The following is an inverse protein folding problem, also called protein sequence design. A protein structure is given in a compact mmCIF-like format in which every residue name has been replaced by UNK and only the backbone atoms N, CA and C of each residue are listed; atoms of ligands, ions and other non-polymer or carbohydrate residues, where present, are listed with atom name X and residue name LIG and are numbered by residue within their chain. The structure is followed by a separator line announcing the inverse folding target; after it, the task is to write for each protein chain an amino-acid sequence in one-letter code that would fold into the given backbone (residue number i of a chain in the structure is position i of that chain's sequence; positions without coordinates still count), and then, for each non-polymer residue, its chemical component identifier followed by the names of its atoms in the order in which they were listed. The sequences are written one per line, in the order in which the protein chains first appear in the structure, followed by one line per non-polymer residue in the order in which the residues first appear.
data_IF_278707495699
#
_entry.id   IF_278707495699
#
_cell.length_a   1.000
_cell.length_b   1.000
_cell.length_c   1.000
_cell.angle_alpha   90.00
_cell.angle_beta   90.00
_cell.angle_gamma   90.00
#
_symmetry.space_group_name_H-M   'P 1'
#
loop_
_entity.id
_entity.type
_entity.pdbx_description
1 polymer ?
#
# COMPACT_ATOMS: atom_id res chain seq x y z
N UNK A 1 -8.97 -29.00 21.15
CA UNK A 1 -8.67 -28.31 20.06
C UNK A 1 -7.26 -27.06 20.17
N UNK A 2 -6.23 -27.21 19.42
CA UNK A 2 -5.32 -26.21 19.69
C UNK A 2 -5.60 -25.11 18.99
N UNK A 3 -5.65 -23.98 19.38
CA UNK A 3 -5.68 -22.62 18.85
C UNK A 3 -4.67 -22.34 17.92
N UNK A 4 -5.55 -22.63 17.09
CA UNK A 4 -4.01 -21.43 15.54
C UNK A 4 -3.41 -20.27 16.34
N UNK A 5 -2.63 -19.83 16.19
CA UNK A 5 -2.42 -18.98 16.48
C UNK A 5 -2.42 -18.17 14.88
N UNK A 6 -3.40 -17.33 15.18
CA UNK A 6 -3.15 -16.28 13.36
C UNK A 6 -1.99 -15.77 13.18
N UNK A 7 -1.63 -16.15 12.10
CA UNK A 7 -0.16 -15.63 11.86
C UNK A 7 -1.10 -14.22 11.26
N UNK A 8 0.04 -13.09 12.13
CA UNK A 8 -0.30 -11.53 11.07
C UNK A 8 0.23 -11.87 9.81
N UNK A 9 -0.98 -10.86 9.54
CA UNK A 9 -1.09 -10.86 7.88
C UNK A 9 -0.17 -9.71 7.79
N UNK A 10 1.09 -10.01 7.10
CA UNK A 10 1.97 -8.86 7.09
C UNK A 10 0.53 -7.89 5.58
N UNK A 11 0.69 -6.25 5.99
CA UNK A 11 0.13 -6.15 5.04
C UNK A 11 1.03 -5.86 3.99
N UNK A 12 1.34 -5.80 2.54
CA UNK A 12 1.59 -5.44 1.59
C UNK A 12 1.80 -3.81 1.70
N UNK A 13 2.67 -3.52 2.73
CA UNK A 13 3.62 -2.39 2.70
C UNK A 13 4.02 -3.06 2.91
N UNK A 14 5.01 -3.51 2.04
CA UNK A 14 6.87 -3.42 1.95
C UNK A 14 7.29 -3.02 3.32
N UNK A 15 7.76 -3.84 4.00
CA UNK A 15 8.97 -3.25 5.12
C UNK A 15 9.66 -2.33 4.52
N UNK A 16 9.19 -1.18 5.01
CA UNK A 16 9.67 0.05 4.34
C UNK A 16 10.98 -0.08 4.14
N UNK A 17 11.74 -0.54 3.02
CA UNK A 17 12.56 -0.52 2.35
C UNK A 17 12.50 1.35 2.16
N UNK A 18 13.25 2.02 3.07
CA UNK A 18 13.47 3.30 2.78
C UNK A 18 13.42 4.10 1.37
N UNK A 19 12.70 4.69 1.30
CA UNK A 19 12.47 5.26 -0.22
C UNK A 19 13.47 6.04 -1.10
N UNK A 20 14.78 4.96 -0.93
CA UNK A 20 16.05 5.68 -1.16
C UNK A 20 15.57 6.05 -2.42
N UNK A 21 15.74 7.82 -3.01
CA UNK A 21 16.03 8.15 -4.07
C UNK A 21 15.95 7.44 -5.17
N UNK A 22 15.19 6.66 -5.40
CA UNK A 22 15.32 6.08 -7.10
C UNK A 22 15.29 6.85 -7.95
N UNK A 23 15.91 6.69 -9.60
CA UNK A 23 16.11 7.23 -10.57
C UNK A 23 14.58 7.95 -10.87
N UNK A 24 13.44 7.49 -10.74
CA UNK A 24 12.32 7.29 -11.25
C UNK A 24 11.01 8.37 -9.60
N UNK A 25 11.79 8.61 -8.45
CA UNK A 25 10.83 8.46 -7.64
C UNK A 25 10.21 10.20 -7.64
N UNK A 26 10.74 10.82 -8.72
CA UNK A 26 9.90 11.97 -9.08
C UNK A 26 8.83 12.16 -9.80
N UNK A 27 8.74 10.77 -10.51
CA UNK A 27 7.23 10.64 -11.00
C UNK A 27 6.18 9.99 -9.89
N UNK A 28 5.06 10.79 -10.32
CA UNK A 28 3.57 10.70 -9.77
C UNK A 28 2.79 10.22 -10.13
N UNK A 29 3.20 10.35 -11.51
CA UNK A 29 1.68 9.97 -12.45
C UNK A 29 2.29 10.26 -14.05
N UNK A 30 1.06 9.75 -14.72
CA UNK A 30 1.49 10.61 -16.13
C UNK A 30 1.41 11.69 -16.92
N UNK A 31 0.81 12.70 -15.38
CA UNK A 31 0.54 14.16 -16.09
C UNK A 31 -0.36 14.53 -17.44
N UNK A 32 -1.00 13.15 -17.23
CA UNK A 32 -2.65 14.37 -18.35
C UNK A 32 -3.37 14.86 -17.64
N UNK A 33 -4.56 15.84 -18.82
CA UNK A 33 -5.42 16.06 -18.25
C UNK A 33 -6.68 15.28 -18.65
N UNK A 34 -8.12 15.85 -18.28
CA UNK A 34 -9.33 14.91 -18.39
C UNK A 34 -9.45 14.87 -19.80
N UNK A 35 -8.81 15.27 -20.82
CA UNK A 35 -9.08 14.70 -22.40
C UNK A 35 -8.09 13.83 -22.95
N UNK A 36 -7.05 13.12 -21.74
CA UNK A 36 -5.85 12.22 -21.82
C UNK A 36 -4.45 12.96 -23.10
N UNK A 37 -4.89 14.65 -22.76
CA UNK A 37 -3.81 15.03 -23.29
C UNK A 37 -2.46 15.49 -22.26
N UNK A 38 -1.20 15.22 -22.92
CA UNK A 38 -0.30 15.19 -22.18
C UNK A 38 0.42 16.67 -21.56
N UNK A 39 0.46 17.49 -20.85
CA UNK A 39 1.14 18.56 -20.37
C UNK A 39 2.03 18.23 -20.80
N UNK A 40 3.14 19.10 -21.22
CA UNK A 40 4.60 19.26 -21.46
C UNK A 40 5.63 18.85 -20.14
N UNK A 41 4.80 19.12 -18.97
CA UNK A 41 5.89 18.92 -17.91
C UNK A 41 4.09 18.97 -16.88
N UNK A 42 4.19 17.44 -16.58
CA UNK A 42 3.42 17.45 -14.75
C UNK A 42 3.75 16.02 -14.44
N UNK A 43 3.34 16.23 -13.04
CA UNK A 43 3.16 14.64 -12.09
C UNK A 43 5.13 14.62 -12.15
N UNK A 44 6.22 15.15 -12.37
CA UNK A 44 7.42 14.50 -12.66
C UNK A 44 8.03 14.15 -14.32
N UNK A 45 6.94 14.15 -15.11
CA UNK A 45 7.10 13.63 -16.41
C UNK A 45 6.99 15.03 -17.24
N UNK A 46 8.58 15.15 -17.99
CA UNK A 46 8.51 16.07 -18.88
C UNK A 46 8.59 15.67 -20.66
N UNK A 47 7.89 15.76 -21.49
CA UNK A 47 7.95 15.70 -22.98
C UNK A 47 7.10 14.37 -23.57
N UNK A 48 7.43 13.76 -24.12
CA UNK A 48 7.28 12.05 -24.43
C UNK A 48 5.34 12.00 -24.57
N UNK A 49 5.25 12.72 -25.46
CA UNK A 49 3.79 13.48 -25.27
C UNK A 49 2.92 12.08 -25.73
N UNK A 50 3.50 11.98 -27.09
CA UNK A 50 2.79 10.48 -27.51
C UNK A 50 2.52 9.56 -26.78
N UNK A 51 3.69 9.09 -25.93
CA UNK A 51 3.77 7.64 -25.26
C UNK A 51 2.62 8.02 -24.10
N UNK A 52 2.86 9.21 -23.75
CA UNK A 52 1.74 9.61 -22.25
C UNK A 52 0.52 8.98 -22.35
N UNK A 53 -0.10 10.06 -23.74
CA UNK A 53 -1.12 9.91 -24.17
C UNK A 53 -1.26 8.15 -24.44
N UNK A 54 -0.78 7.34 -25.34
CA UNK A 54 -0.88 6.40 -25.31
C UNK A 54 -1.22 5.28 -24.27
N UNK A 55 -0.08 5.50 -23.22
CA UNK A 55 -0.20 5.19 -21.53
C UNK A 55 -1.63 5.60 -20.67
N UNK A 56 -2.29 6.96 -21.32
CA UNK A 56 -3.02 7.25 -20.86
C UNK A 56 -4.37 6.50 -21.52
N UNK A 57 -4.59 6.44 -22.62
CA UNK A 57 -5.81 5.22 -23.31
C UNK A 57 -5.52 4.29 -22.72
N UNK A 58 -4.64 3.21 -22.25
CA UNK A 58 -4.33 1.91 -21.70
C UNK A 58 -4.87 2.19 -20.78
N UNK A 59 -4.29 2.95 -19.96
CA UNK A 59 -4.62 2.96 -18.43
C UNK A 59 -6.08 3.19 -18.34
N UNK A 60 -6.93 3.78 -19.07
CA UNK A 60 -8.47 4.30 -18.66
C UNK A 60 -9.44 3.06 -19.54
N UNK A 61 -8.63 1.68 -20.63
CA UNK A 61 -9.21 0.82 -20.87
C UNK A 61 -8.64 -0.56 -19.57
N UNK A 62 -7.99 -0.17 -18.81
CA UNK A 62 -7.28 -1.20 -17.93
C UNK A 62 -8.70 -0.95 -16.51
N UNK A 63 -8.92 0.31 -16.44
CA UNK A 63 -9.73 1.30 -15.51
C UNK A 63 -11.49 0.71 -15.90
N UNK A 64 -11.40 1.08 -17.30
CA UNK A 64 -12.84 0.09 -17.54
C UNK A 64 -13.14 -1.62 -17.56
N UNK A 65 -11.70 -2.14 -17.41
CA UNK A 65 -11.80 -3.05 -17.23
C UNK A 65 -12.05 -3.67 -18.83
N UNK A 66 -12.00 -2.94 -20.11
CA UNK A 66 -11.73 -3.56 -21.69
C UNK A 66 -11.21 -4.27 -22.32
N UNK A 67 -10.03 -4.41 -21.01
CA UNK A 67 -8.27 -5.29 -21.64
C UNK A 67 -8.04 -6.07 -20.72
N UNK A 68 -7.93 -7.28 -20.76
CA UNK A 68 -7.92 -8.65 -20.08
C UNK A 68 -7.10 -9.04 -20.47
N UNK A 69 -5.88 -9.65 -19.87
CA UNK A 69 -4.44 -10.81 -20.37
C UNK A 69 -4.12 -10.30 -21.76
N UNK A 70 -3.41 -8.84 -22.10
CA UNK A 70 -2.67 -8.28 -22.77
C UNK A 70 -1.48 -7.87 -22.08
N UNK A 71 -0.39 -8.38 -22.79
CA UNK A 71 0.83 -7.18 -22.49
C UNK A 71 1.17 -5.93 -23.40
N UNK A 72 1.43 -5.12 -22.74
CA UNK A 72 1.70 -3.96 -23.19
C UNK A 72 3.69 -3.64 -23.38
N UNK A 73 3.94 -3.72 -24.98
CA UNK A 73 5.50 -3.57 -24.60
C UNK A 73 5.46 -1.87 -25.33
N UNK A 74 7.15 -1.04 -25.11
CA UNK A 74 7.20 -0.11 -24.68
C UNK A 74 8.37 -0.21 -25.57
N UNK A 75 8.82 0.27 -26.74
CA UNK A 75 9.84 0.19 -27.31
C UNK A 75 10.38 1.46 -27.81
N UNK A 76 11.69 1.97 -28.00
CA UNK A 76 12.50 3.17 -28.22
C UNK A 76 14.18 3.40 -27.47
N UNK A 77 14.79 4.05 -28.04
CA UNK A 77 15.79 4.18 -27.60
C UNK A 77 16.38 4.18 -26.32
N UNK A 78 17.63 3.85 -26.17
CA UNK A 78 18.20 3.70 -24.12
C UNK A 78 17.60 5.82 -24.12
N UNK A 79 17.63 5.99 -22.54
CA UNK A 79 17.34 7.14 -22.16
C UNK A 79 16.00 8.00 -22.71
N UNK A 80 15.22 7.23 -23.81
CA UNK A 80 14.21 7.82 -23.55
C UNK A 80 12.98 7.47 -22.68
N UNK A 81 13.09 7.58 -21.26
CA UNK A 81 12.15 7.20 -20.59
C UNK A 81 10.63 6.36 -20.83
N UNK A 82 11.17 4.99 -20.76
CA UNK A 82 10.65 4.05 -21.04
C UNK A 82 10.01 3.39 -19.33
N UNK A 83 11.31 3.26 -19.02
CA UNK A 83 10.84 2.86 -17.32
C UNK A 83 10.00 4.04 -16.85
N UNK A 84 10.42 4.86 -16.79
CA UNK A 84 9.43 6.05 -16.12
C UNK A 84 7.62 6.12 -16.85
N UNK A 85 7.72 6.39 -18.09
CA UNK A 85 6.04 6.04 -18.58
C UNK A 85 5.51 4.55 -17.71
N UNK A 86 6.12 3.36 -17.78
CA UNK A 86 5.27 1.97 -16.96
C UNK A 86 5.39 2.72 -15.23
N UNK A 87 6.31 3.60 -14.79
CA UNK A 87 6.13 4.16 -13.58
C UNK A 87 4.81 4.72 -13.77
N UNK A 88 4.97 5.57 -14.40
CA UNK A 88 3.92 7.01 -14.58
C UNK A 88 2.40 5.89 -14.08
N UNK A 89 2.15 5.04 -15.33
CA UNK A 89 1.22 3.97 -15.07
C UNK A 89 1.17 3.24 -14.11
N UNK A 90 1.26 3.07 -13.40
CA UNK A 90 1.73 2.48 -12.00
C UNK A 90 1.10 3.09 -11.31
N UNK A 91 1.72 4.33 -10.89
CA UNK A 91 1.40 6.05 -9.63
C UNK A 91 0.18 6.23 -10.03
N UNK A 92 -0.40 6.13 -11.58
CA UNK A 92 -1.81 6.63 -11.98
C UNK A 92 -2.46 5.71 -11.71
N UNK A 93 -2.69 4.02 -11.51
CA UNK A 93 -3.77 3.36 -10.76
C UNK A 93 -3.68 3.40 -9.53
N UNK A 94 -3.23 3.96 -8.51
CA UNK A 94 -3.41 4.33 -7.52
C UNK A 94 -2.04 3.48 -6.59
N UNK A 95 -2.16 4.12 -5.52
CA UNK A 95 -1.12 3.40 -4.50
C UNK A 95 -1.01 2.40 -4.05
N UNK A 96 -2.65 1.88 -4.19
CA UNK A 96 -2.40 0.57 -3.34
C UNK A 96 -2.48 -0.82 -4.20
N UNK A 97 -1.90 -0.20 -5.87
CA UNK A 97 -2.23 -1.39 -6.92
C UNK A 97 -0.57 -1.67 -6.45
N UNK A 98 -0.14 -2.76 -6.58
CA UNK A 98 0.68 -3.62 -6.42
C UNK A 98 1.75 -3.38 -8.18
N UNK A 99 3.30 -2.99 -7.63
CA UNK A 99 3.92 -2.71 -8.80
C UNK A 99 5.07 -3.80 -8.78
N UNK A 100 5.42 -4.56 -9.14
CA UNK A 100 6.81 -5.13 -9.11
C UNK A 100 7.63 -4.85 -10.42
N UNK A 101 8.89 -4.38 -10.09
CA UNK A 101 9.86 -4.31 -11.41
C UNK A 101 10.96 -5.69 -11.35
N UNK A 102 11.23 -5.99 -12.60
CA UNK A 102 12.05 -7.12 -12.89
C UNK A 102 12.96 -6.79 -13.79
N UNK A 103 14.24 -7.15 -13.81
CA UNK A 103 15.15 -6.88 -15.09
C UNK A 103 15.27 -8.46 -15.66
N UNK A 104 15.25 -8.54 -16.80
CA UNK A 104 15.57 -9.80 -17.20
C UNK A 104 16.27 -10.90 -16.87
N UNK A 105 17.38 -10.18 -16.79
CA UNK A 105 18.60 -11.22 -16.05
C UNK A 105 18.39 -11.55 -14.60
N UNK A 106 17.47 -11.02 -13.80
CA UNK A 106 16.95 -11.25 -12.59
C UNK A 106 16.47 -12.79 -12.61
N UNK A 107 15.68 -13.32 -13.61
CA UNK A 107 15.08 -14.58 -13.79
C UNK A 107 15.98 -15.33 -14.36
N UNK A 108 17.41 -15.30 -14.54
CA UNK A 108 18.36 -16.59 -14.52
C UNK A 108 19.26 -16.21 -13.09
N UNK A 109 18.92 -17.45 -12.73
CA UNK A 109 19.73 -17.86 -10.91
C UNK A 109 19.92 -19.31 -10.87
N UNK A 110 20.95 -19.59 -10.24
CA UNK A 110 21.47 -20.86 -9.98
C UNK A 110 20.69 -21.25 -8.45
N UNK A 111 20.41 -20.23 -7.77
CA UNK A 111 18.86 -20.80 -6.72
C UNK A 111 17.80 -20.76 -6.75
N UNK A 112 17.15 -20.89 -7.91
CA UNK A 112 15.82 -20.59 -8.38
C UNK A 112 15.22 -21.17 -10.06
N UNK A 113 14.66 -21.83 -10.56
CA UNK A 113 14.18 -21.98 -11.66
C UNK A 113 13.53 -21.14 -12.47
N UNK A 114 13.25 -20.48 -13.44
CA UNK A 114 13.07 -19.90 -14.39
C UNK A 114 11.58 -19.48 -14.17
N UNK A 115 11.05 -20.24 -13.96
CA UNK A 115 9.66 -20.85 -13.67
C UNK A 115 9.26 -20.16 -12.50
N UNK A 116 10.11 -20.36 -11.47
CA UNK A 116 10.00 -20.18 -10.23
C UNK A 116 9.87 -18.92 -9.91
N UNK A 117 11.04 -17.82 -10.40
CA UNK A 117 11.59 -16.77 -10.42
C UNK A 117 9.68 -15.71 -11.20
N UNK A 118 9.48 -16.08 -12.71
CA UNK A 118 8.29 -15.52 -13.13
C UNK A 118 7.33 -15.44 -12.14
N UNK A 119 6.86 -17.05 -11.54
CA UNK A 119 5.86 -17.31 -10.54
C UNK A 119 5.70 -15.97 -9.17
N UNK A 120 7.08 -16.00 -8.89
CA UNK A 120 7.05 -15.24 -7.64
C UNK A 120 6.87 -13.51 -7.93
N UNK A 121 7.48 -13.16 -9.16
CA UNK A 121 6.94 -12.27 -9.96
C UNK A 121 5.45 -11.74 -10.09
N UNK A 122 4.88 -12.93 -10.74
CA UNK A 122 3.78 -12.32 -10.99
C UNK A 122 2.83 -12.25 -9.21
N UNK A 123 3.18 -13.84 -8.49
CA UNK A 123 2.49 -13.58 -7.60
C UNK A 123 2.63 -12.39 -6.63
N UNK A 124 3.51 -11.25 -6.73
CA UNK A 124 4.04 -9.89 -5.94
C UNK A 124 3.06 -9.18 -6.60
N UNK A 125 3.14 -9.11 -7.75
CA UNK A 125 2.49 -7.96 -8.99
C UNK A 125 0.78 -8.63 -8.49
N UNK A 126 0.41 -9.16 -7.90
CA UNK A 126 -1.09 -9.32 -7.58
C UNK A 126 -1.42 -9.04 -6.34
N UNK A 127 -2.56 -8.33 -5.54
CA UNK A 127 -2.79 -7.73 -4.67
C UNK A 127 -4.50 -8.38 -4.20
N UNK A 128 -4.43 -8.75 -3.16
CA UNK A 128 -5.99 -9.16 -2.79
C UNK A 128 -6.47 -7.94 -1.66
N UNK A 129 -7.00 -7.24 -1.69
CA UNK A 129 -7.63 -6.40 -0.92
C UNK A 129 -9.11 -7.25 0.04
N UNK A 130 -8.82 -7.40 1.46
CA UNK A 130 -9.26 -7.91 2.44
C UNK A 130 -9.80 -6.76 2.95
N UNK A 131 -11.24 -6.08 3.17
CA UNK A 131 -12.01 -5.75 4.68
C UNK A 131 -12.34 -6.60 5.52
N UNK A 132 -12.22 -6.19 6.14
CA UNK A 132 -12.41 -6.80 7.98
C UNK A 132 -13.36 -5.03 8.61
N UNK A 133 -13.94 -6.16 9.22
CA UNK A 133 -15.03 -5.35 10.30
C UNK A 133 -14.14 -5.27 12.08
N UNK A 134 -13.27 -4.84 12.46
CA UNK A 134 -13.27 -4.36 13.59
C UNK A 134 -14.10 -3.83 14.87
N UNK A 135 -14.05 -4.25 16.13
CA UNK A 135 -14.88 -2.60 16.40
C UNK A 135 -13.56 -2.27 17.48
N UNK A 136 -13.59 -0.86 17.04
CA UNK A 136 -13.06 0.08 17.95
C UNK A 136 -13.60 0.98 19.03
N UNK A 137 -13.10 0.77 19.70
CA UNK A 137 -13.59 1.83 21.04
C UNK A 137 -12.22 3.12 21.72
N UNK A 138 -12.61 4.21 21.04
CA UNK A 138 -12.19 5.78 21.29
C UNK A 138 -12.59 6.72 22.01
N UNK A 139 -11.56 6.96 22.88
CA UNK A 139 -12.33 7.84 24.37
C UNK A 139 -11.07 8.23 25.03
N UNK A 140 -11.02 9.43 25.91
CA UNK A 140 -10.30 10.05 27.10
C UNK A 140 -10.60 9.09 28.02
N UNK A 141 -8.81 9.03 28.12
CA UNK A 141 -8.97 8.04 29.70
C UNK A 141 -9.24 9.02 30.86
N UNK A 142 -9.71 8.36 31.46
CA UNK A 142 -10.38 9.20 32.82
C UNK A 142 -9.09 8.28 34.07
N UNK A 143 -9.82 7.88 34.90
CA UNK A 143 -8.92 7.04 35.88
C UNK A 143 -8.20 5.64 35.69
N UNK A 144 -7.57 5.60 36.26
CA UNK A 144 -6.26 4.19 35.68
C UNK A 144 -5.79 3.23 36.83
N UNK A 145 -6.99 2.99 37.39
CA UNK A 145 -6.81 1.71 39.09
C UNK A 145 -7.42 0.81 38.43
N UNK A 146 -6.75 -0.34 37.93
CA UNK A 146 -7.36 -1.69 37.60
C UNK A 146 -8.49 -1.29 36.92
N UNK A 147 -8.94 -0.90 37.09
CA UNK A 147 -10.02 -0.30 35.56
C UNK A 147 -9.81 0.75 34.75
N UNK A 148 -10.19 0.49 33.20
CA UNK A 148 -9.80 2.12 32.43
C UNK A 148 -11.44 2.46 32.63
N UNK A 149 -11.24 4.04 32.86
CA UNK A 149 -12.57 4.84 32.44
C UNK A 149 -11.99 5.44 31.27
N UNK A 150 -13.20 5.25 30.31
CA UNK A 150 -13.28 5.97 28.99
C UNK A 150 -14.00 6.99 29.07
N UNK A 151 -13.78 8.52 28.25
CA UNK A 151 -14.46 9.26 28.13
C UNK A 151 -14.98 9.63 27.10
N UNK A 152 -15.85 10.15 26.38
CA UNK A 152 -16.43 10.40 25.48
C UNK A 152 -17.39 12.04 25.62
N UNK A 153 -17.76 12.69 24.36
CA UNK A 153 -18.64 13.95 24.64
C UNK A 153 -20.15 13.71 25.27
N UNK A 154 -20.38 12.39 25.11
CA UNK A 154 -21.71 12.09 25.12
C UNK A 154 -22.08 10.71 26.87
N UNK A 155 -20.83 9.87 26.67
CA UNK A 155 -20.88 8.55 27.05
C UNK A 155 -19.34 8.39 28.10
N UNK A 156 -19.69 8.08 29.44
CA UNK A 156 -18.45 7.13 30.00
C UNK A 156 -18.67 6.25 30.54
N UNK A 157 -17.68 5.21 30.02
CA UNK A 157 -18.03 3.81 29.94
C UNK A 157 -16.42 3.19 30.86
N UNK A 158 -17.10 2.11 31.95
CA UNK A 158 -15.73 2.09 32.65
C UNK A 158 -15.29 -0.01 32.43
N UNK A 159 -14.23 -0.02 31.71
CA UNK A 159 -13.87 -1.30 31.48
C UNK A 159 -13.06 -2.25 32.71
N UNK A 160 -13.05 -3.00 32.81
CA UNK A 160 -12.32 -3.90 33.70
C UNK A 160 -10.71 -4.61 32.58
N UNK A 161 -9.99 -4.26 32.93
CA UNK A 161 -8.55 -4.65 31.95
C UNK A 161 -8.02 -5.85 32.52
N UNK A 162 -7.99 -6.42 31.90
CA UNK A 162 -7.11 -7.76 31.23
C UNK A 162 -5.33 -7.56 32.06
N UNK A 163 -4.47 -8.65 32.13
CA UNK A 163 -3.14 -7.99 32.45
C UNK A 163 -2.23 -8.11 31.13
N UNK A 164 -3.19 -8.09 30.10
CA UNK A 164 -2.48 -7.78 28.73
C UNK A 164 -2.22 -6.25 28.22
N UNK A 165 -3.41 -6.26 28.52
CA UNK A 165 -4.26 -4.44 28.50
C UNK A 165 -3.19 -3.69 29.11
N UNK A 166 -3.06 -4.23 30.80
CA UNK A 166 -2.63 -3.21 31.62
C UNK A 166 -1.05 -3.24 30.89
N UNK A 167 -0.15 -4.19 30.36
CA UNK A 167 0.75 -4.24 30.08
C UNK A 167 1.01 -3.32 28.51
N UNK A 168 0.27 -3.42 27.74
CA UNK A 168 0.17 -2.54 26.64
C UNK A 168 0.30 -1.55 27.36
N UNK A 169 -1.17 -0.68 27.47
CA UNK A 169 -0.89 0.68 28.51
C UNK A 169 -0.31 1.34 29.02
N UNK A 170 0.79 0.68 29.85
CA UNK A 170 2.09 0.31 30.76
C UNK A 170 3.44 0.74 29.55
N UNK A 171 3.48 -0.22 28.60
CA UNK A 171 4.39 0.13 27.84
C UNK A 171 4.06 1.56 26.71
N UNK A 172 2.98 1.45 26.28
CA UNK A 172 2.83 3.03 25.82
C UNK A 172 2.38 4.23 26.72
N UNK A 173 3.02 4.27 27.89
CA UNK A 173 2.81 5.14 29.25
C UNK A 173 1.68 5.81 29.37
N UNK A 174 0.54 5.63 28.82
CA UNK A 174 -0.73 6.15 28.57
C UNK A 174 -1.57 6.72 29.99
N UNK A 175 -1.47 8.40 30.07
CA UNK A 175 -1.57 9.00 31.34
C UNK A 175 -3.33 9.20 31.28
N UNK A 176 -3.79 9.58 32.30
CA UNK A 176 -5.20 10.04 32.48
C UNK A 176 -5.22 11.40 31.63
N UNK A 177 -5.82 12.03 30.94
CA UNK A 177 -6.10 12.59 29.82
C UNK A 177 -5.62 12.26 28.21
N UNK A 178 -4.99 11.47 27.99
CA UNK A 178 -4.79 11.11 27.13
C UNK A 178 -5.85 10.47 26.00
N UNK A 179 -6.09 10.66 24.50
CA UNK A 179 -7.08 10.12 23.86
C UNK A 179 -6.03 8.60 23.50
N UNK A 180 -7.58 7.71 23.48
CA UNK A 180 -6.54 6.59 23.36
C UNK A 180 -7.97 5.88 22.66
N UNK A 181 -6.93 5.12 21.12
CA UNK A 181 -7.95 4.05 20.30
C UNK A 181 -7.84 2.40 20.90
N UNK A 182 -8.89 1.58 20.69
CA UNK A 182 -8.45 0.75 21.43
C UNK A 182 -9.36 -0.20 20.41
N UNK A 183 -8.71 -1.63 19.90
CA UNK A 183 -9.15 -2.36 19.07
C UNK A 183 -10.04 -3.91 20.17
N UNK A 184 -11.09 -3.89 20.32
CA UNK A 184 -11.46 -4.85 21.31
C UNK A 184 -10.51 -5.94 21.32
N UNK A 185 -10.87 -6.64 19.13
CA UNK A 185 -10.55 -7.82 18.71
C UNK A 185 -8.99 -7.84 19.25
N UNK A 186 -8.08 -7.42 18.94
CA UNK A 186 -6.82 -7.22 19.37
C UNK A 186 -5.85 -7.28 20.55
N UNK A 187 -6.92 -6.11 21.04
CA UNK A 187 -6.75 -5.45 22.24
C UNK A 187 -5.33 -4.81 22.92
N UNK A 188 -4.80 -4.08 21.31
CA UNK A 188 -3.90 -2.80 21.40
C UNK A 188 -4.74 -1.43 20.70
#
# INVERSE_FOLDING_TARGET
MAAASAQKVQEIREVTRIERIGAHSHIRGLGLDDALEARNVSQGMVGQVSSRRAAGVILEMIKEGKIAGRACLIAGQPGTGKTAVAMGIAQSLGTDTPFTAMAGSEIFSLEMSKTEALTQAFRKSIGIRIKEETEIIEGEVGAKIGKLTLKTTEMETVYDLGQKMIESLTQEKVQSGDIVTIDKATGK
#
